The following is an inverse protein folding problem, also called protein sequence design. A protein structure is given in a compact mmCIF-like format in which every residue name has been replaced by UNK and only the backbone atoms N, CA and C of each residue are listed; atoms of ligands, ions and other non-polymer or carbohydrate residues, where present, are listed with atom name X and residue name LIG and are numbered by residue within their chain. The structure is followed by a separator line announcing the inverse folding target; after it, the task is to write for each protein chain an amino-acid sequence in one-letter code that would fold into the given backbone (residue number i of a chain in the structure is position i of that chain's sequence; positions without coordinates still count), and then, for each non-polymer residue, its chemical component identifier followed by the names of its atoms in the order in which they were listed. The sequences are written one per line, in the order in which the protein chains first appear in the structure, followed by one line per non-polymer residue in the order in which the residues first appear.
data_IF_245380773342
#
_entry.id   IF_245380773342
#
_cell.length_a   1.000
_cell.length_b   1.000
_cell.length_c   1.000
_cell.angle_alpha   90.00
_cell.angle_beta   90.00
_cell.angle_gamma   90.00
#
_symmetry.space_group_name_H-M   'P 1'
#
loop_
_entity.id
_entity.type
_entity.pdbx_description
1 polymer ?
#
# COMPACT_ATOMS: atom_id res chain seq x y z
N UNK A 1 -4.72 22.59 -18.15
CA UNK A 1 -3.82 21.95 -17.11
C UNK A 1 -4.55 21.08 -16.51
N UNK A 2 -4.03 19.65 -16.49
CA UNK A 2 -4.52 18.52 -16.05
C UNK A 2 -4.03 17.97 -14.92
N UNK A 3 -4.16 18.68 -13.44
CA UNK A 3 -3.65 17.94 -12.32
C UNK A 3 -4.47 16.84 -12.12
N UNK A 4 -5.67 16.27 -12.41
CA UNK A 4 -6.35 14.83 -12.06
C UNK A 4 -5.54 13.95 -12.68
N UNK A 5 -4.19 14.16 -13.75
CA UNK A 5 -4.16 13.04 -13.88
C UNK A 5 -3.01 12.74 -13.42
N UNK A 6 -2.65 13.19 -12.46
CA UNK A 6 -1.37 12.97 -11.64
C UNK A 6 -1.51 11.60 -10.77
N UNK A 7 -0.98 10.99 -10.39
CA UNK A 7 -0.61 9.87 -9.26
C UNK A 7 -0.01 10.13 -8.16
N UNK A 8 -0.52 9.44 -7.30
CA UNK A 8 -0.03 9.29 -6.00
C UNK A 8 0.41 8.24 -5.73
N UNK A 9 1.53 8.51 -4.92
CA UNK A 9 2.10 7.17 -4.16
C UNK A 9 1.87 7.89 -2.60
N UNK A 10 0.96 6.70 -2.07
CA UNK A 10 0.84 7.13 -0.40
C UNK A 10 2.05 5.72 -0.09
N UNK A 11 2.66 6.93 0.72
CA UNK A 11 3.85 5.96 1.77
C UNK A 11 3.43 5.53 2.95
N UNK A 12 2.90 4.52 3.08
CA UNK A 12 2.45 3.88 4.72
C UNK A 12 3.14 4.85 5.55
N UNK A 13 3.89 5.03 6.02
CA UNK A 13 4.90 5.40 6.88
C UNK A 13 6.18 6.04 6.61
N UNK A 14 6.27 7.54 6.98
CA UNK A 14 7.91 7.47 6.61
C UNK A 14 9.12 6.98 7.17
N UNK A 15 10.02 6.77 6.54
CA UNK A 15 11.00 6.51 7.01
C UNK A 15 12.68 7.43 6.97
N UNK A 16 12.94 7.79 7.50
CA UNK A 16 13.86 8.66 7.49
C UNK A 16 15.01 8.23 6.81
N UNK A 17 15.31 7.06 7.16
CA UNK A 17 16.71 5.82 6.59
C UNK A 17 16.72 5.34 5.26
N UNK A 18 15.49 5.44 4.81
CA UNK A 18 15.02 4.73 3.40
C UNK A 18 14.88 5.98 2.36
N UNK A 19 15.71 5.85 1.07
CA UNK A 19 15.51 6.30 0.28
C UNK A 19 14.39 5.80 -0.57
N UNK A 20 13.19 6.85 -1.36
CA UNK A 20 12.15 6.38 -1.73
C UNK A 20 11.98 7.21 -2.51
N UNK A 21 13.49 7.74 -3.40
CA UNK A 21 13.19 8.85 -4.54
C UNK A 21 13.09 7.31 -5.54
N UNK A 22 13.07 5.87 -5.82
CA UNK A 22 12.69 5.12 -7.08
C UNK A 22 10.97 5.13 -6.72
N UNK A 23 10.53 5.42 -5.67
CA UNK A 23 8.95 5.18 -6.15
C UNK A 23 8.31 6.38 -7.01
N UNK A 24 9.16 7.41 -6.73
CA UNK A 24 8.77 8.97 -7.60
C UNK A 24 8.28 8.48 -8.84
N UNK A 25 8.94 7.69 -9.53
CA UNK A 25 8.29 7.67 -11.31
C UNK A 25 7.24 7.07 -11.09
N UNK A 26 6.33 6.91 -10.17
CA UNK A 26 4.93 6.12 -10.07
C UNK A 26 4.26 7.11 -9.64
N UNK A 27 4.53 8.43 -9.12
CA UNK A 27 3.66 9.66 -8.84
C UNK A 27 4.28 10.32 -7.41
N UNK A 28 3.81 11.27 -7.07
CA UNK A 28 3.88 11.85 -6.37
C UNK A 28 3.83 11.53 -4.60
N UNK A 29 4.41 11.52 -4.20
CA UNK A 29 4.81 11.29 -2.18
C UNK A 29 3.74 11.77 -1.86
N UNK A 30 2.91 11.37 -0.84
CA UNK A 30 2.43 11.47 0.07
C UNK A 30 2.32 10.22 1.29
N UNK A 31 2.46 10.79 2.72
CA UNK A 31 2.87 10.24 3.71
C UNK A 31 1.31 10.07 4.42
N UNK A 32 0.87 8.66 5.03
CA UNK A 32 0.00 8.48 5.65
C UNK A 32 0.21 8.42 7.12
N UNK A 33 1.74 7.62 7.16
CA UNK A 33 1.26 7.99 8.85
C UNK A 33 3.35 8.66 8.85
N UNK A 34 3.71 9.26 9.68
CA UNK A 34 4.96 9.78 10.23
C UNK A 34 5.88 8.61 11.27
N UNK A 35 6.70 9.45 11.34
CA UNK A 35 8.00 8.42 11.90
C UNK A 35 8.58 9.86 12.98
N UNK A 36 8.64 9.37 14.12
CA UNK A 36 8.19 8.21 15.31
C UNK A 36 6.69 8.30 15.14
N UNK A 37 5.87 6.98 15.42
CA UNK A 37 4.80 6.80 15.76
C UNK A 37 5.00 6.53 17.29
N UNK A 38 3.27 7.32 17.85
CA UNK A 38 3.13 6.99 19.34
C UNK A 38 2.46 5.85 19.43
N UNK A 39 2.32 5.07 20.53
CA UNK A 39 1.03 3.88 20.85
C UNK A 39 -0.06 4.31 20.09
N UNK A 40 -1.19 3.34 19.63
CA UNK A 40 -1.66 3.16 18.66
C UNK A 40 -2.77 2.73 19.51
N UNK A 41 -4.02 3.66 18.88
CA UNK A 41 -5.37 3.54 18.71
C UNK A 41 -5.98 3.01 17.65
N UNK A 42 -6.46 1.72 17.32
CA UNK A 42 -6.47 1.26 16.26
C UNK A 42 -7.85 1.58 15.22
N UNK A 43 -8.80 2.67 16.17
CA UNK A 43 -9.35 3.29 15.53
C UNK A 43 -9.06 4.44 14.96
N UNK A 44 -8.04 5.30 15.84
CA UNK A 44 -7.47 6.65 15.36
C UNK A 44 -6.21 6.26 13.59
N UNK A 45 -5.86 5.10 14.10
CA UNK A 45 -5.11 4.80 12.99
C UNK A 45 -5.85 4.54 11.49
N UNK A 46 -7.06 3.99 11.80
CA UNK A 46 -8.52 3.55 10.73
C UNK A 46 -8.73 5.11 9.84
N UNK A 47 -9.08 6.15 11.47
CA UNK A 47 -9.47 7.09 10.89
C UNK A 47 -8.37 7.95 9.74
N UNK A 48 -6.99 8.25 10.68
CA UNK A 48 -5.89 8.79 9.79
C UNK A 48 -5.80 8.38 8.29
N UNK A 49 -6.15 6.88 8.44
CA UNK A 49 -5.56 6.18 6.85
C UNK A 49 -6.62 6.67 5.98
N UNK A 50 -7.80 6.20 6.39
CA UNK A 50 -9.24 7.19 5.73
C UNK A 50 -9.35 8.65 5.36
N UNK A 51 -9.08 9.41 6.02
CA UNK A 51 -9.07 10.65 5.79
C UNK A 51 -7.65 11.13 4.31
N UNK A 52 -6.36 10.76 5.00
CA UNK A 52 -5.63 11.08 3.97
C UNK A 52 -5.64 10.62 3.02
N UNK A 53 -5.92 8.67 2.63
CA UNK A 53 -6.35 8.68 0.98
C UNK A 53 -8.14 8.58 0.75
N UNK A 54 -8.59 9.24 1.53
CA UNK A 54 -9.92 9.70 0.83
C UNK A 54 -9.78 10.40 -0.78
N UNK A 55 -8.52 10.76 -1.26
CA UNK A 55 -8.34 11.02 -2.86
C UNK A 55 -8.26 10.16 -3.76
N UNK A 56 -7.68 8.96 -2.97
CA UNK A 56 -7.12 8.05 -3.87
C UNK A 56 -8.13 7.87 -4.91
N UNK A 57 -7.06 7.40 -6.21
CA UNK A 57 -7.67 7.36 -7.55
C UNK A 57 -7.25 6.07 -8.23
N UNK A 58 -7.89 5.57 -9.06
CA UNK A 58 -7.32 4.51 -9.98
C UNK A 58 -6.00 4.62 -10.37
N UNK A 59 -4.95 3.96 -10.27
CA UNK A 59 -3.62 4.48 -10.80
C UNK A 59 -2.61 4.87 -9.53
N UNK A 60 -3.12 5.09 -8.81
CA UNK A 60 -2.21 5.36 -7.16
C UNK A 60 -1.87 4.13 -7.20
N UNK A 61 -0.79 4.33 -6.10
CA UNK A 61 0.16 3.22 -5.84
C UNK A 61 0.01 3.23 -3.74
N UNK A 62 -0.09 2.29 -3.29
CA UNK A 62 0.21 2.03 -1.95
C UNK A 62 1.73 1.59 -1.72
N UNK A 63 2.94 2.34 -1.23
CA UNK A 63 4.13 2.11 -0.61
C UNK A 63 4.12 1.35 0.41
N UNK A 64 4.67 -0.01 0.45
CA UNK A 64 4.05 -1.06 1.69
C UNK A 64 5.72 -0.71 2.41
N UNK A 65 5.95 0.24 3.02
CA UNK A 65 7.34 0.87 4.15
C UNK A 65 6.21 1.22 5.40
N UNK A 66 7.63 0.74 6.07
CA UNK A 66 7.17 1.09 7.84
C UNK A 66 6.61 -0.41 8.46
N UNK A 67 5.81 -0.16 9.53
CA UNK A 67 5.12 -1.03 10.57
C UNK A 67 4.17 -1.98 9.79
N UNK A 68 4.38 -3.06 10.16
CA UNK A 68 3.25 -4.18 9.52
C UNK A 68 1.50 -3.60 9.62
N UNK A 69 1.82 -3.36 10.95
CA UNK A 69 0.03 -2.93 11.26
C UNK A 69 -0.01 -2.12 10.50
N UNK A 70 0.62 -0.71 10.20
CA UNK A 70 -0.04 0.84 9.62
C UNK A 70 -0.02 0.14 8.23
N UNK A 71 0.78 -1.38 7.32
CA UNK A 71 0.65 -1.29 6.11
C UNK A 71 -0.70 -2.14 5.77
N UNK A 72 -1.14 -3.02 7.00
CA UNK A 72 -2.21 -3.55 6.65
C UNK A 72 -3.18 -2.97 6.90
N UNK A 73 -3.40 -1.59 7.83
CA UNK A 73 -4.41 -0.64 8.28
C UNK A 73 -4.51 0.16 6.31
N UNK A 74 -3.80 0.76 5.72
CA UNK A 74 -3.43 1.20 4.63
C UNK A 74 -4.00 0.47 3.37
N UNK A 75 -3.91 -0.88 3.24
CA UNK A 75 -4.06 -1.74 2.73
C UNK A 75 -5.92 -1.98 2.55
N UNK A 76 -6.31 -2.33 3.90
CA UNK A 76 -8.03 -2.14 3.89
C UNK A 76 -8.49 -1.12 3.47
N UNK A 77 -8.10 0.38 3.90
CA UNK A 77 -8.95 1.57 3.54
C UNK A 77 -8.97 1.59 2.24
N UNK A 78 -7.23 1.54 1.16
CA UNK A 78 -7.21 1.37 -0.21
C UNK A 78 -8.05 0.15 -0.59
N UNK A 79 -8.68 -0.94 -0.25
CA UNK A 79 -9.80 -1.71 -0.43
C UNK A 79 -11.16 -1.16 -0.27
N UNK A 80 -11.39 -0.12 0.24
CA UNK A 80 -12.51 0.08 0.54
C UNK A 80 -13.01 0.84 -0.60
N UNK A 81 -12.14 1.37 -1.48
CA UNK A 81 -12.09 2.75 -2.59
C UNK A 81 -12.12 1.89 -3.85
N UNK A 82 -11.24 1.18 -3.98
CA UNK A 82 -10.92 0.17 -4.95
C UNK A 82 -10.92 -1.30 -5.36
N UNK A 83 -11.45 -1.55 -6.25
CA UNK A 83 -11.19 -3.16 -5.91
C UNK A 83 -9.67 -3.76 -6.68
N UNK A 84 -9.07 -2.57 -7.10
CA UNK A 84 -7.50 -3.18 -7.93
C UNK A 84 -7.06 -2.16 -6.83
N UNK A 85 -5.87 -2.40 -6.42
CA UNK A 85 -4.51 -1.40 -5.67
C UNK A 85 -3.57 -2.14 -5.70
N UNK A 86 -2.99 -0.52 -6.17
CA UNK A 86 -1.45 -0.96 -7.15
C UNK A 86 -0.58 -1.08 -6.00
N UNK A 87 0.54 -1.65 -5.81
CA UNK A 87 1.27 -1.47 -4.57
C UNK A 87 2.62 -1.54 -4.81
N UNK A 88 3.79 -1.13 -3.91
CA UNK A 88 4.92 -1.16 -4.15
C UNK A 88 6.10 -1.54 -3.03
N UNK A 89 6.92 -2.69 -3.56
CA UNK A 89 7.46 -3.29 -2.38
C UNK A 89 8.81 -3.07 -2.98
N UNK A 90 9.47 -3.38 -1.90
CA UNK A 90 11.12 -3.10 -2.27
C UNK A 90 11.69 -4.04 -2.53
N UNK A 91 12.65 -4.63 -3.58
CA UNK A 91 13.20 -5.49 -4.37
C UNK A 91 14.49 -5.35 -4.26
N UNK A 92 14.92 -6.42 -3.25
CA UNK A 92 16.31 -6.36 -2.55
C UNK A 92 17.53 -6.82 -3.66
N UNK A 93 16.86 -7.51 -4.81
CA UNK A 93 17.63 -8.18 -5.74
C UNK A 93 17.82 -7.23 -7.16
N UNK A 94 16.39 -6.21 -7.48
CA UNK A 94 16.89 -5.44 -8.05
C UNK A 94 17.13 -3.97 -7.73
N UNK A 95 17.17 -3.94 -6.16
CA UNK A 95 17.55 -2.27 -5.60
C UNK A 95 16.32 -1.53 -6.03
N UNK A 96 15.15 -2.25 -6.50
CA UNK A 96 13.98 -0.96 -6.67
C UNK A 96 12.60 -1.43 -5.86
N UNK A 97 11.99 -0.20 -6.20
CA UNK A 97 10.75 -0.91 -5.77
C UNK A 97 9.85 -1.58 -7.09
N UNK A 98 9.00 -2.56 -7.01
CA UNK A 98 8.39 -3.20 -7.46
C UNK A 98 6.91 -3.19 -7.69
N UNK A 99 6.34 -2.78 -8.81
CA UNK A 99 4.78 -3.22 -8.50
C UNK A 99 4.00 -4.26 -8.57
N UNK A 100 3.09 -4.59 -7.70
CA UNK A 100 1.82 -5.75 -7.61
C UNK A 100 0.89 -5.13 -7.67
N UNK A 101 -0.07 -5.41 -8.62
CA UNK A 101 -1.16 -5.58 -8.84
C UNK A 101 -2.08 -6.66 -7.63
N UNK A 102 -2.76 -6.08 -7.02
CA UNK A 102 -4.16 -6.81 -6.32
C UNK A 102 -5.39 -6.46 -6.72
N UNK A 103 -5.91 -7.04 -6.95
CA UNK A 103 -7.23 -7.33 -7.73
C UNK A 103 -8.24 -7.99 -6.92
N UNK A 104 -8.88 -7.22 -5.66
CA UNK A 104 -9.87 -8.07 -4.99
C UNK A 104 -11.27 -8.27 -5.83
N UNK A 105 -11.28 -7.73 -6.86
CA UNK A 105 -12.32 -7.76 -7.28
C UNK A 105 -12.55 -8.98 -8.55
N UNK A 106 -11.67 -9.69 -8.60
CA UNK A 106 -11.82 -11.20 -8.85
C UNK A 106 -12.34 -11.96 -8.42
N UNK A 107 -13.78 -12.83 -9.36
CA UNK A 107 -14.10 -13.42 -8.99
C UNK A 107 -13.89 -14.93 -9.74
N UNK A 108 -13.77 -16.04 -8.93
CA UNK A 108 -14.16 -17.19 -9.88
C UNK A 108 -12.67 -17.86 -9.82
N UNK A 109 -11.56 -17.09 -8.75
CA UNK A 109 -10.50 -18.11 -8.99
C UNK A 109 -10.55 -19.37 -8.58
N UNK A 110 -9.91 -20.29 -9.30
CA UNK A 110 -9.91 -21.28 -8.68
C UNK A 110 -8.80 -21.73 -7.78
N UNK A 111 -9.17 -21.88 -6.74
CA UNK A 111 -8.65 -21.92 -5.40
C UNK A 111 -7.94 -23.60 -4.99
N UNK A 112 -8.31 -24.63 -6.04
CA UNK A 112 -8.05 -25.74 -5.90
C UNK A 112 -6.50 -26.30 -6.84
N UNK A 113 -6.00 -24.90 -7.67
CA UNK A 113 -4.32 -24.67 -8.08
C UNK A 113 -3.52 -24.45 -7.16
N UNK A 114 -4.00 -24.35 -5.66
CA UNK A 114 -3.05 -23.64 -4.73
C UNK A 114 -2.65 -24.98 -4.20
N UNK A 115 -1.30 -25.10 -4.04
CA UNK A 115 -1.03 -26.32 -3.62
C UNK A 115 -1.24 -26.34 -1.76
N UNK A 116 -1.64 -27.77 -1.62
CA UNK A 116 -2.43 -27.80 0.14
C UNK A 116 -1.12 -28.03 0.79
N UNK A 117 0.18 -28.34 0.11
CA UNK A 117 1.65 -28.59 1.14
C UNK A 117 1.74 -27.50 2.02
N UNK A 118 1.60 -26.25 1.71
CA UNK A 118 2.10 -25.63 2.37
C UNK A 118 1.46 -25.53 3.65
N UNK A 119 -0.21 -25.93 3.72
CA UNK A 119 -1.26 -25.77 4.67
C UNK A 119 -0.63 -26.53 6.03
N UNK A 120 0.69 -26.28 6.51
CA UNK A 120 0.88 -27.12 8.17
C UNK A 120 0.38 -26.46 9.13
N UNK A 121 0.40 -26.96 10.08
CA UNK A 121 0.07 -26.35 11.38
C UNK A 121 1.83 -26.16 11.66
N UNK A 122 2.01 -25.25 12.73
CA UNK A 122 2.90 -24.80 12.80
C UNK A 122 3.64 -26.00 14.22
#
# INVERSE_FOLDING_TARGET
MEHGNQRTVYVVQVDNNKDLSDAKKYGALRAVFGNPRKPYDTMSMIAKARRVMSEWQNGDHLLMVGDPTLCAVCMVVASEQDDIINVLSWDRNSFSYMPQRWDFGQMGLDYDDFEAADDKPL
#
